data_IF_728431594977
#
_entry.id   IF_728431594977
#
_cell.length_a   1.000
_cell.length_b   1.000
_cell.length_c   1.000
_cell.angle_alpha   90.00
_cell.angle_beta   90.00
_cell.angle_gamma   90.00
#
_symmetry.space_group_name_H-M   'P 1'
#
loop_
_entity.id
_entity.type
_entity.pdbx_description
1 polymer ?
#
# COMPACT_ATOMS: atom_id res chain seq x y z
N UNK A 1 -65.76 -32.67 13.43
CA UNK A 1 -65.79 -31.66 12.30
C UNK A 1 -65.78 -30.14 12.63
N UNK A 2 -64.75 -29.51 13.00
CA UNK A 2 -63.77 -29.05 11.95
C UNK A 2 -64.63 -27.57 11.89
N UNK A 3 -63.82 -26.24 11.91
CA UNK A 3 -62.56 -25.89 11.93
C UNK A 3 -62.53 -24.27 11.88
N UNK A 4 -61.95 -23.76 12.47
CA UNK A 4 -60.82 -22.67 11.94
C UNK A 4 -60.44 -21.34 13.19
N UNK A 5 -59.53 -21.41 13.62
CA UNK A 5 -58.79 -20.41 14.37
C UNK A 5 -58.34 -19.13 13.42
N UNK A 6 -58.38 -17.91 13.77
CA UNK A 6 -57.57 -16.46 12.96
C UNK A 6 -57.76 -15.79 13.87
N UNK A 7 -56.79 -15.92 14.74
CA UNK A 7 -55.68 -14.99 15.12
C UNK A 7 -55.68 -13.72 13.75
N UNK A 8 -55.14 -12.42 14.09
CA UNK A 8 -53.77 -12.09 14.02
C UNK A 8 -53.91 -10.36 14.21
N UNK A 9 -53.70 -9.62 15.43
CA UNK A 9 -52.21 -8.87 15.92
C UNK A 9 -52.55 -7.41 15.24
N UNK A 10 -53.01 -6.83 16.31
CA UNK A 10 -52.52 -5.36 16.60
C UNK A 10 -50.95 -5.02 16.14
N UNK A 11 -50.70 -4.57 15.42
CA UNK A 11 -49.06 -3.20 14.53
C UNK A 11 -48.97 -2.11 15.21
N UNK A 12 -48.39 -1.55 15.86
CA UNK A 12 -47.73 -0.18 16.40
C UNK A 12 -47.11 0.60 15.34
N UNK A 13 -48.10 1.15 14.83
CA UNK A 13 -47.11 2.72 13.88
C UNK A 13 -46.01 3.20 14.91
N UNK A 14 -44.74 2.54 15.05
CA UNK A 14 -43.79 3.54 15.32
C UNK A 14 -43.42 4.65 14.58
N UNK A 15 -43.55 5.81 15.07
CA UNK A 15 -42.82 7.11 13.89
C UNK A 15 -41.68 7.12 14.47
N UNK A 16 -40.71 6.37 14.20
CA UNK A 16 -39.14 7.30 14.14
C UNK A 16 -39.19 8.51 13.86
N UNK A 17 -39.67 9.18 14.45
CA UNK A 17 -38.96 10.54 14.53
C UNK A 17 -37.68 10.97 15.09
N UNK A 18 -37.01 11.07 13.76
CA UNK A 18 -35.03 11.34 13.98
C UNK A 18 -35.02 12.59 14.70
N UNK A 19 -34.35 12.49 15.82
CA UNK A 19 -34.05 13.88 16.73
C UNK A 19 -33.27 14.63 15.89
N UNK A 20 -33.15 15.82 14.78
CA UNK A 20 -32.64 16.91 14.93
C UNK A 20 -32.06 17.13 15.57
N UNK A 21 -30.75 16.83 16.62
CA UNK A 21 -29.80 17.91 17.31
C UNK A 21 -28.85 18.00 16.19
N UNK A 22 -28.59 19.99 16.00
CA UNK A 22 -28.04 20.35 15.35
C UNK A 22 -26.58 20.02 15.52
N UNK A 23 -26.25 19.50 14.01
CA UNK A 23 -24.62 20.01 13.31
C UNK A 23 -24.88 20.61 12.73
N UNK A 24 -24.07 21.44 12.68
CA UNK A 24 -23.39 22.49 11.68
C UNK A 24 -23.12 21.88 10.65
N UNK A 25 -24.66 21.26 9.51
CA UNK A 25 -24.76 20.65 8.65
C UNK A 25 -23.03 20.84 7.81
N UNK A 26 -22.50 19.20 7.59
CA UNK A 26 -21.06 18.56 7.28
C UNK A 26 -22.53 18.66 5.95
N UNK A 27 -21.73 19.32 4.88
CA UNK A 27 -22.54 18.82 3.41
C UNK A 27 -21.80 17.48 3.17
N UNK A 28 -22.83 16.95 2.54
CA UNK A 28 -21.97 15.42 2.11
C UNK A 28 -22.03 15.39 0.40
N UNK A 29 -21.37 14.89 -0.01
CA UNK A 29 -21.44 14.60 -1.49
C UNK A 29 -21.13 13.18 -1.95
N UNK A 30 -21.99 13.04 -2.70
CA UNK A 30 -21.88 11.54 -3.48
C UNK A 30 -20.39 11.30 -4.45
N UNK A 31 -20.09 10.13 -3.78
CA UNK A 31 -18.84 9.45 -4.31
C UNK A 31 -19.09 8.11 -4.98
N UNK A 32 -19.04 7.75 -6.69
CA UNK A 32 -19.23 6.29 -7.55
C UNK A 32 -17.97 6.29 -7.76
N UNK A 33 -17.79 4.80 -8.38
CA UNK A 33 -16.95 4.35 -8.80
C UNK A 33 -17.20 2.63 -8.83
N UNK A 34 -16.18 2.20 -9.69
CA UNK A 34 -16.23 0.72 -9.88
C UNK A 34 -14.67 0.12 -9.69
N UNK A 35 -14.73 -0.73 -9.00
CA UNK A 35 -13.12 -1.80 -8.55
C UNK A 35 -13.70 -3.27 -8.50
N UNK A 36 -12.97 -3.59 -10.04
CA UNK A 36 -12.92 -5.32 -9.99
C UNK A 36 -11.64 -5.84 -9.46
N UNK A 37 -11.97 -7.19 -8.83
CA UNK A 37 -11.21 -8.04 -8.95
C UNK A 37 -10.58 -8.76 -10.14
N UNK A 38 -9.48 -8.98 -10.27
CA UNK A 38 -8.76 -9.61 -11.16
C UNK A 38 -9.24 -10.65 -11.80
N UNK A 39 -9.15 -11.23 -12.89
CA UNK A 39 -9.81 -12.50 -12.96
C UNK A 39 -11.30 -13.08 -12.55
N UNK A 40 -12.00 -12.42 -11.47
CA UNK A 40 -13.00 -12.82 -10.76
C UNK A 40 -14.04 -12.21 -11.51
N UNK A 41 -15.35 -12.57 -11.27
CA UNK A 41 -16.83 -12.53 -11.91
C UNK A 41 -17.75 -11.74 -10.68
N UNK A 42 -17.40 -12.19 -9.12
CA UNK A 42 -17.95 -11.57 -8.03
C UNK A 42 -17.06 -10.59 -7.91
N UNK A 43 -17.68 -8.72 -7.85
CA UNK A 43 -16.50 -7.94 -7.48
C UNK A 43 -16.90 -7.21 -5.72
N UNK A 44 -17.74 -8.13 -5.28
CA UNK A 44 -18.59 -7.58 -4.22
C UNK A 44 -17.53 -7.93 -3.18
N UNK A 45 -17.65 -6.76 -2.24
CA UNK A 45 -16.47 -6.82 -0.32
C UNK A 45 -15.41 -6.20 -0.87
N UNK A 46 -15.06 -5.35 -2.05
CA UNK A 46 -13.68 -4.73 -1.68
C UNK A 46 -13.85 -3.51 -1.15
N UNK A 47 -13.55 -3.34 -0.08
CA UNK A 47 -13.31 -2.09 1.38
C UNK A 47 -12.78 -1.08 0.22
N UNK A 48 -13.88 0.44 -0.11
CA UNK A 48 -13.11 1.25 -0.65
C UNK A 48 -13.11 2.54 0.91
N UNK A 49 -11.98 2.42 1.52
CA UNK A 49 -11.78 3.84 2.14
C UNK A 49 -11.60 4.92 1.97
N UNK A 50 -12.10 6.12 2.57
CA UNK A 50 -12.24 7.39 2.16
C UNK A 50 -11.61 8.26 3.22
N UNK A 51 -10.21 7.78 3.68
CA UNK A 51 -9.30 7.98 4.85
C UNK A 51 -9.39 10.04 5.22
N UNK A 52 -9.55 10.64 6.13
CA UNK A 52 -9.87 12.18 5.71
C UNK A 52 -8.22 12.04 6.06
N UNK A 53 -7.79 13.27 5.70
CA UNK A 53 -6.41 14.36 5.79
C UNK A 53 -7.15 15.53 5.93
N UNK A 54 -8.13 16.32 5.71
CA UNK A 54 -8.65 17.90 6.43
C UNK A 54 -9.39 17.85 7.56
N UNK A 55 -9.33 18.55 8.18
CA UNK A 55 -9.74 18.75 9.05
C UNK A 55 -11.35 18.68 9.57
N UNK A 56 -12.06 19.12 8.15
CA UNK A 56 -12.79 18.90 7.79
C UNK A 56 -14.04 17.87 7.51
N UNK A 57 -12.83 16.68 7.03
CA UNK A 57 -13.48 15.51 6.65
C UNK A 57 -13.47 14.66 7.66
N UNK A 58 -14.25 13.25 7.79
CA UNK A 58 -14.40 12.22 8.41
C UNK A 58 -14.32 11.18 7.68
N UNK A 59 -13.54 10.00 7.91
CA UNK A 59 -12.92 8.90 7.43
C UNK A 59 -14.08 8.01 7.52
N UNK A 60 -14.33 7.52 6.40
CA UNK A 60 -15.31 6.48 5.96
C UNK A 60 -15.04 5.56 5.15
N UNK A 61 -16.05 4.61 4.91
CA UNK A 61 -15.94 3.28 4.05
C UNK A 61 -17.21 3.12 3.24
N UNK A 62 -17.03 2.21 1.89
CA UNK A 62 -18.07 1.49 1.08
C UNK A 62 -17.83 0.44 1.03
N UNK A 63 -18.36 -0.95 0.87
CA UNK A 63 -17.83 -1.75 -0.11
C UNK A 63 -19.05 -1.83 -1.22
N UNK A 64 -18.08 -2.96 -2.32
CA UNK A 64 -18.49 -2.92 -3.71
C UNK A 64 -19.27 -3.64 -3.76
N UNK A 65 -20.38 -3.79 -4.35
CA UNK A 65 -21.34 -4.51 -4.69
C UNK A 65 -21.26 -5.44 -5.85
N UNK A 66 -21.58 -6.32 -6.25
CA UNK A 66 -21.39 -7.67 -7.20
C UNK A 66 -20.89 -7.22 -8.84
N UNK A 67 -20.87 -6.34 -8.80
CA UNK A 67 -20.96 -5.98 -10.18
C UNK A 67 -19.71 -5.30 -10.11
N UNK A 68 -19.22 -4.87 -9.14
CA UNK A 68 -17.88 -4.11 -8.41
C UNK A 68 -18.06 -2.28 -8.49
N UNK A 69 -19.30 -2.01 -8.44
CA UNK A 69 -19.93 -0.46 -8.05
C UNK A 69 -20.09 0.06 -6.83
N UNK A 70 -19.54 0.95 -6.50
CA UNK A 70 -20.30 1.38 -4.76
C UNK A 70 -20.60 2.70 -5.68
N UNK A 71 -20.91 3.16 -4.12
CA UNK A 71 -21.94 4.74 -3.96
C UNK A 71 -21.61 4.70 -3.04
N UNK A 72 -20.86 5.79 -2.75
CA UNK A 72 -20.76 6.38 -0.92
C UNK A 72 -21.02 8.07 -0.89
N UNK A 73 -21.69 8.65 0.79
CA UNK A 73 -21.73 10.10 0.93
C UNK A 73 -20.86 10.15 1.92
N UNK A 74 -19.89 11.16 0.91
CA UNK A 74 -18.59 11.38 2.20
C UNK A 74 -18.65 12.94 2.45
N UNK A 75 -18.76 13.35 3.58
CA UNK A 75 -18.42 14.87 3.83
C UNK A 75 -17.47 15.53 3.07
N UNK A 76 -17.64 16.95 2.54
CA UNK A 76 -17.10 17.91 1.86
C UNK A 76 -15.38 18.00 2.92
N UNK A 77 -14.37 17.58 2.07
CA UNK A 77 -13.07 17.95 2.24
C UNK A 77 -11.88 16.99 1.46
N UNK A 78 -10.59 16.87 2.19
CA UNK A 78 -9.58 16.41 1.19
C UNK A 78 -9.40 14.69 1.93
N UNK A 79 -9.46 13.74 1.04
CA UNK A 79 -9.21 12.17 1.36
C UNK A 79 -7.98 11.77 0.89
N UNK A 80 -7.54 10.79 1.55
CA UNK A 80 -6.75 9.48 0.54
C UNK A 80 -8.06 8.44 0.48
N UNK A 81 -7.78 7.61 -0.88
CA UNK A 81 -8.75 6.84 -1.07
C UNK A 81 -8.02 5.53 -1.24
N UNK A 82 -8.56 4.51 -0.59
CA UNK A 82 -7.69 3.10 -0.59
C UNK A 82 -8.84 2.17 -0.87
N UNK A 83 -8.41 0.80 -1.38
CA UNK A 83 -8.73 -0.28 -2.02
C UNK A 83 -8.18 -1.31 -1.32
N UNK A 84 -9.31 -2.20 -0.55
CA UNK A 84 -8.62 -3.47 -0.22
C UNK A 84 -9.15 -4.63 -0.39
N UNK A 85 -8.70 -5.70 -0.50
CA UNK A 85 -9.82 -6.81 -0.50
C UNK A 85 -9.20 -8.30 -0.65
N UNK A 86 -9.61 -9.34 0.47
CA UNK A 86 -8.56 -10.37 0.63
C UNK A 86 -8.24 -11.29 -0.46
N UNK A 87 -6.83 -11.55 -0.63
CA UNK A 87 -6.33 -12.32 -1.82
C UNK A 87 -5.92 -11.52 -3.00
N UNK A 88 -6.22 -10.05 -2.75
CA UNK A 88 -5.66 -8.57 -3.82
C UNK A 88 -4.67 -7.57 -3.11
N UNK A 89 -3.83 -7.43 -4.56
CA UNK A 89 -3.03 -6.58 -3.60
C UNK A 89 -3.57 -5.61 -3.54
N UNK A 90 -3.48 -4.55 -2.33
CA UNK A 90 -4.13 -2.91 -1.89
C UNK A 90 -3.67 -2.15 -2.67
N UNK A 91 -4.78 -1.21 -3.49
CA UNK A 91 -4.34 0.00 -4.51
C UNK A 91 -4.67 1.36 -3.00
N UNK A 92 -3.99 2.29 -3.22
CA UNK A 92 -4.69 3.64 -2.66
C UNK A 92 -4.13 4.68 -4.07
N UNK A 93 -5.25 5.04 -4.30
CA UNK A 93 -5.11 6.62 -5.55
C UNK A 93 -4.18 7.23 -5.21
N UNK A 94 -3.05 7.32 -5.81
CA UNK A 94 -2.09 8.50 -5.49
C UNK A 94 -2.46 10.03 -5.52
N UNK A 95 -2.12 11.00 -4.67
CA UNK A 95 -2.59 11.91 -4.10
C UNK A 95 -3.36 11.86 -3.25
N UNK A 96 -3.52 13.56 -2.93
CA UNK A 96 -5.07 13.32 -2.00
C UNK A 96 -6.40 14.33 -3.36
N UNK A 97 -7.79 13.72 -3.02
CA UNK A 97 -8.93 13.78 -3.62
C UNK A 97 -9.49 15.25 -3.17
N UNK A 98 -9.82 16.07 -3.66
CA UNK A 98 -11.14 16.95 -3.10
C UNK A 98 -12.41 16.53 -3.23
N UNK A 99 -13.07 16.39 -2.21
CA UNK A 99 -14.23 16.12 -2.48
C UNK A 99 -15.21 16.92 -1.86
N UNK A 100 -15.78 18.13 -3.18
CA UNK A 100 -16.46 19.28 -2.82
C UNK A 100 -17.47 19.50 -3.71
N UNK A 101 -17.63 18.44 -4.43
CA UNK A 101 -18.76 18.21 -5.24
C UNK A 101 -19.08 16.52 -5.93
N UNK A 102 -19.79 16.04 -6.20
CA UNK A 102 -20.40 14.81 -6.67
C UNK A 102 -19.46 14.40 -7.81
N UNK A 103 -18.54 13.14 -7.63
CA UNK A 103 -17.86 12.44 -8.55
C UNK A 103 -18.01 11.31 -8.97
N UNK A 104 -17.38 10.97 -9.97
CA UNK A 104 -17.04 9.50 -10.14
C UNK A 104 -15.63 9.19 -10.24
N UNK A 105 -15.15 8.03 -9.54
CA UNK A 105 -13.37 7.92 -9.58
C UNK A 105 -13.64 6.75 -10.20
N UNK A 106 -11.95 6.82 -11.37
CA UNK A 106 -11.86 6.05 -12.39
C UNK A 106 -12.03 4.25 -11.83
N UNK A 107 -12.26 3.63 -12.70
CA UNK A 107 -12.39 2.33 -12.55
C UNK A 107 -11.56 1.94 -12.03
N UNK A 108 -11.12 1.31 -11.32
CA UNK A 108 -9.95 0.39 -10.97
C UNK A 108 -10.31 -0.92 -10.77
N UNK A 109 -9.19 -2.17 -11.44
CA UNK A 109 -8.93 -3.55 -11.48
C UNK A 109 -7.75 -3.51 -10.06
N UNK A 110 -8.18 -4.23 -8.85
CA UNK A 110 -7.27 -5.03 -8.04
C UNK A 110 -6.62 -6.26 -8.99
N UNK A 111 -5.07 -6.67 -8.53
CA UNK A 111 -4.41 -7.29 -9.39
C UNK A 111 -4.29 -8.21 -7.91
N UNK A 112 -4.48 -9.83 -8.21
CA UNK A 112 -4.48 -11.14 -7.56
C UNK A 112 -3.20 -11.30 -6.74
N UNK A 113 -3.08 -11.09 -5.76
CA UNK A 113 -1.66 -11.46 -4.45
C UNK A 113 -1.90 -11.04 -3.26
N UNK A 114 -0.93 -11.50 -2.68
CA UNK A 114 -0.88 -11.21 -1.41
C UNK A 114 0.50 -10.46 -0.51
N UNK A 115 -0.20 -9.17 0.63
CA UNK A 115 0.53 -8.80 0.95
C UNK A 115 1.82 -9.50 1.90
N UNK A 116 2.97 -9.19 1.90
CA UNK A 116 3.80 -9.87 3.42
C UNK A 116 4.71 -9.06 3.93
N UNK A 117 4.00 -8.75 4.95
CA UNK A 117 4.99 -7.61 6.20
C UNK A 117 5.85 -8.23 6.47
N UNK A 118 7.01 -7.59 6.46
CA UNK A 118 8.60 -7.83 6.67
C UNK A 118 9.50 -6.50 7.56
N UNK A 119 9.61 -6.72 8.47
CA UNK A 119 10.58 -6.24 9.87
C UNK A 119 11.47 -6.98 10.67
N UNK A 120 12.44 -6.31 10.98
CA UNK A 120 13.73 -6.93 11.74
C UNK A 120 14.45 -7.49 11.31
N UNK A 121 15.43 -8.31 11.94
CA UNK A 121 16.43 -9.34 11.14
C UNK A 121 15.75 -10.28 10.46
N UNK A 122 16.50 -10.70 9.17
CA UNK A 122 15.91 -11.68 7.86
C UNK A 122 16.90 -12.77 8.57
N UNK A 123 16.30 -13.92 8.59
CA UNK A 123 16.98 -14.96 9.64
C UNK A 123 17.51 -15.93 8.04
N UNK A 124 18.85 -16.26 8.14
CA UNK A 124 19.18 -17.22 7.22
C UNK A 124 18.73 -16.82 5.61
N UNK A 125 19.47 -17.57 4.79
CA UNK A 125 18.95 -17.35 3.21
C UNK A 125 17.63 -17.28 3.00
N UNK A 126 16.77 -16.14 2.28
CA UNK A 126 15.50 -16.18 2.05
C UNK A 126 15.25 -15.75 0.67
N UNK A 127 14.12 -16.28 0.10
CA UNK A 127 13.71 -16.10 -1.23
C UNK A 127 12.42 -14.87 -1.26
N UNK A 128 12.28 -13.98 -1.88
CA UNK A 128 10.91 -12.98 -2.13
C UNK A 128 10.69 -13.38 -3.53
N UNK A 129 9.02 -13.91 -3.97
CA UNK A 129 9.00 -14.60 -4.93
C UNK A 129 7.41 -13.36 -5.42
N UNK A 130 6.97 -13.27 -6.71
CA UNK A 130 6.30 -12.70 -6.59
C UNK A 130 4.55 -12.70 -6.43
N UNK A 131 4.71 -13.65 -5.87
CA UNK A 131 2.93 -14.19 -5.05
C UNK A 131 2.93 -13.35 -4.16
N UNK A 132 3.94 -12.26 -3.41
CA UNK A 132 3.46 -11.13 -2.76
C UNK A 132 4.43 -10.13 -2.97
N UNK A 133 3.53 -8.96 -2.70
CA UNK A 133 4.42 -7.32 -1.78
C UNK A 133 4.34 -7.20 -1.13
N UNK A 134 6.42 -7.33 -0.98
CA UNK A 134 6.48 -7.11 0.59
C UNK A 134 6.36 -5.58 1.12
N UNK A 135 5.63 -5.21 2.32
CA UNK A 135 5.64 -4.62 3.02
C UNK A 135 6.73 -4.26 4.15
N UNK A 136 7.43 -3.57 3.91
CA UNK A 136 8.45 -3.31 5.13
C UNK A 136 7.91 -2.48 5.91
N UNK A 137 7.30 -2.43 7.33
CA UNK A 137 6.84 -2.24 8.36
C UNK A 137 7.91 -1.85 9.44
N UNK A 138 8.96 -1.91 9.18
CA UNK A 138 9.96 -1.33 10.48
C UNK A 138 11.29 -1.55 9.90
N UNK A 139 12.47 -0.87 10.23
CA UNK A 139 13.96 -1.47 9.56
C UNK A 139 14.46 -2.81 9.81
N UNK A 140 14.56 -2.84 8.71
CA UNK A 140 14.89 -4.20 8.11
C UNK A 140 16.80 -4.42 8.19
N UNK A 141 16.92 -5.76 9.16
CA UNK A 141 18.47 -5.89 8.47
C UNK A 141 18.24 -7.68 7.62
N UNK A 142 19.62 -7.76 6.45
CA UNK A 142 20.24 -9.17 6.05
C UNK A 142 21.60 -9.12 7.24
N UNK A 143 21.36 -10.43 7.44
CA UNK A 143 22.50 -10.61 8.27
C UNK A 143 23.71 -11.52 7.18
N UNK A 144 25.34 -11.27 8.14
CA UNK A 144 26.21 -11.57 7.14
C UNK A 144 26.09 -13.19 6.59
N UNK A 145 26.76 -13.31 5.90
CA UNK A 145 26.66 -14.73 5.41
C UNK A 145 25.70 -14.97 4.93
N UNK A 146 24.09 -14.49 4.82
CA UNK A 146 22.86 -14.75 4.88
C UNK A 146 22.84 -13.78 3.17
N UNK A 147 21.63 -14.72 2.56
CA UNK A 147 21.55 -14.22 1.06
C UNK A 147 20.10 -13.79 0.72
N UNK A 148 19.30 -12.39 0.36
CA UNK A 148 17.72 -12.60 0.04
C UNK A 148 18.37 -12.71 -1.62
N UNK A 149 17.53 -13.59 -1.83
CA UNK A 149 17.32 -13.63 -3.57
C UNK A 149 15.82 -12.90 -3.85
N UNK A 150 15.51 -11.90 -4.72
CA UNK A 150 14.01 -11.76 -4.94
C UNK A 150 13.93 -11.46 -6.39
N UNK A 151 13.06 -12.10 -6.85
CA UNK A 151 12.26 -12.67 -8.10
C UNK A 151 11.93 -11.32 -9.17
N UNK A 152 12.18 -11.35 -10.41
CA UNK A 152 11.34 -10.40 -11.27
C UNK A 152 10.29 -9.82 -10.55
N UNK A 153 9.57 -8.95 -10.63
CA UNK A 153 8.08 -7.68 -11.03
C UNK A 153 8.33 -7.64 -9.38
N UNK A 154 8.93 -8.06 -8.34
CA UNK A 154 8.72 -8.09 -6.55
C UNK A 154 8.59 -6.47 -6.29
N UNK A 155 7.60 -6.34 -5.87
CA UNK A 155 7.57 -4.66 -5.02
C UNK A 155 8.07 -4.99 -3.45
N UNK A 156 8.60 -4.08 -2.83
CA UNK A 156 9.01 -4.38 -1.89
C UNK A 156 8.86 -2.90 -1.12
N UNK A 157 7.78 -2.99 -0.61
CA UNK A 157 7.18 -1.25 -0.13
C UNK A 157 7.75 -0.89 1.24
N UNK A 158 8.07 0.22 0.89
CA UNK A 158 8.61 0.96 2.84
C UNK A 158 7.51 1.89 3.25
N UNK A 159 6.31 0.96 4.14
CA UNK A 159 5.57 1.60 4.72
C UNK A 159 5.60 2.74 5.98
N UNK A 160 6.72 3.27 5.91
CA UNK A 160 6.91 4.21 6.89
C UNK A 160 8.46 4.89 6.41
N UNK A 161 9.06 5.34 7.82
CA UNK A 161 10.63 5.94 7.70
C UNK A 161 11.30 5.20 8.19
N UNK A 162 11.44 3.78 7.42
CA UNK A 162 12.43 2.76 7.85
C UNK A 162 13.62 2.39 6.47
N UNK A 163 14.72 1.96 6.97
CA UNK A 163 15.93 1.43 6.28
C UNK A 163 16.18 -0.28 6.24
N UNK A 164 16.92 -0.71 4.83
CA UNK A 164 17.25 -2.36 4.91
C UNK A 164 18.69 -2.02 5.17
N UNK A 165 19.51 -2.59 6.25
CA UNK A 165 20.67 -3.01 6.23
C UNK A 165 21.16 -4.32 6.16
N UNK A 166 22.09 -4.19 4.58
CA UNK A 166 22.85 -5.62 4.13
C UNK A 166 23.85 -5.46 4.39
N UNK A 167 24.14 -6.26 5.52
CA UNK A 167 25.03 -6.97 5.45
C UNK A 167 25.63 -8.55 4.98
N UNK A 168 24.34 -8.87 4.15
CA UNK A 168 25.18 -10.29 3.71
C UNK A 168 24.88 -9.95 2.00
N UNK A 169 24.00 -10.50 1.39
CA UNK A 169 24.06 -10.17 0.28
C UNK A 169 22.60 -10.45 -0.58
N UNK A 170 22.45 -9.20 -1.35
CA UNK A 170 20.81 -8.92 -2.05
C UNK A 170 21.36 -9.56 -3.30
N UNK A 171 20.71 -10.58 -4.07
CA UNK A 171 20.78 -10.87 -5.35
C UNK A 171 19.11 -10.05 -5.68
N UNK A 172 18.94 -9.20 -6.19
CA UNK A 172 17.07 -8.80 -6.75
C UNK A 172 17.84 -8.44 -8.33
N UNK A 173 17.57 -9.45 -9.28
CA UNK A 173 17.86 -9.40 -10.41
C UNK A 173 16.95 -9.40 -10.97
N UNK A 174 15.94 -8.23 -11.47
CA UNK A 174 14.85 -8.22 -12.48
C UNK A 174 14.80 -8.35 -13.98
N UNK A 175 14.11 -8.25 -14.55
CA UNK A 175 13.74 -7.98 -16.19
C UNK A 175 13.84 -6.53 -16.61
N UNK A 176 13.80 -6.32 -18.17
CA UNK A 176 13.19 -5.39 -18.75
C UNK A 176 12.14 -5.73 -18.40
N UNK A 177 11.20 -6.07 -18.76
CA UNK A 177 9.71 -6.39 -18.62
C UNK A 177 9.40 -6.05 -17.49
N UNK A 178 9.79 -7.10 -16.94
CA UNK A 178 9.43 -6.96 -15.13
C UNK A 178 10.68 -6.86 -14.52
N UNK A 179 10.82 -5.38 -13.80
CA UNK A 179 11.74 -4.87 -12.91
C UNK A 179 11.17 -5.02 -11.46
N UNK A 180 12.19 -4.84 -10.86
CA UNK A 180 11.92 -5.30 -8.46
C UNK A 180 11.97 -3.76 -8.42
N UNK A 181 10.97 -3.49 -7.71
CA UNK A 181 10.89 -1.78 -7.52
C UNK A 181 10.78 -2.12 -5.72
N UNK A 182 12.15 -1.04 -5.53
CA UNK A 182 11.98 -0.51 -3.68
C UNK A 182 11.23 0.86 -3.85
N UNK A 183 10.11 0.80 -3.12
CA UNK A 183 9.65 2.36 -2.81
C UNK A 183 8.75 2.88 -1.79
N UNK A 184 8.45 4.08 -1.70
CA UNK A 184 7.20 4.44 -0.72
C UNK A 184 5.90 3.70 -0.60
N UNK A 185 5.49 3.28 0.24
CA UNK A 185 3.91 3.08 0.54
C UNK A 185 3.04 4.24 0.94
N UNK A 186 3.54 5.25 0.94
CA UNK A 186 2.87 6.40 1.11
C UNK A 186 1.40 6.76 -0.33
N UNK A 187 0.55 7.35 0.30
CA UNK A 187 -0.68 7.80 -0.48
C UNK A 187 -0.08 8.53 -1.04
N UNK A 188 0.65 9.44 -0.84
CA UNK A 188 1.42 10.88 -1.38
C UNK A 188 3.12 10.78 -1.50
N UNK A 189 3.76 10.13 -2.73
CA UNK A 189 5.07 9.68 -2.03
C UNK A 189 5.49 11.07 -2.56
N UNK A 190 6.70 11.39 -1.75
CA UNK A 190 7.57 12.32 -1.85
C UNK A 190 8.72 11.76 -1.42
N UNK A 191 9.86 12.49 -1.16
CA UNK A 191 11.08 12.10 -1.72
C UNK A 191 11.72 12.14 -0.25
N UNK A 192 11.99 10.90 0.22
CA UNK A 192 12.78 10.62 2.13
C UNK A 192 11.34 9.89 2.65
N UNK A 193 10.77 9.73 2.20
CA UNK A 193 9.30 8.52 2.60
C UNK A 193 10.03 7.28 3.54
N UNK A 194 10.96 6.90 2.76
CA UNK A 194 11.71 6.02 3.55
C UNK A 194 13.10 6.57 3.68
N UNK A 195 14.26 5.77 4.10
CA UNK A 195 15.34 6.17 4.89
C UNK A 195 16.32 5.49 3.38
N UNK A 196 16.94 4.07 3.24
CA UNK A 196 17.71 3.32 2.41
C UNK A 196 17.75 2.53 2.22
N UNK A 197 18.69 1.54 1.32
CA UNK A 197 19.16 0.15 1.22
C UNK A 197 20.52 0.55 1.29
N UNK A 198 21.34 -0.13 2.54
CA UNK A 198 22.22 0.43 3.54
C UNK A 198 22.98 -1.08 3.24
N UNK A 199 23.85 -0.84 2.16
CA UNK A 199 24.68 -1.81 1.60
C UNK A 199 26.25 -1.45 2.64
N UNK A 200 26.40 -2.47 3.60
CA UNK A 200 27.57 -2.36 4.76
C UNK A 200 28.32 -3.73 4.64
N UNK A 201 29.37 -3.32 4.12
CA UNK A 201 30.22 -4.28 3.73
C UNK A 201 31.03 -4.76 5.00
N UNK A 202 32.10 -6.04 4.65
CA UNK A 202 32.99 -6.27 5.52
C UNK A 202 33.94 -6.59 4.68
N UNK A 203 35.78 -6.30 5.67
CA UNK A 203 36.91 -6.64 4.88
C UNK A 203 36.99 -7.62 4.37
N UNK A 204 36.86 -9.07 5.51
CA UNK A 204 36.90 -10.82 4.99
C UNK A 204 35.75 -10.73 4.43
N UNK A 205 35.22 -10.17 4.08
CA UNK A 205 33.72 -10.89 3.31
C UNK A 205 34.02 -10.05 1.27
N UNK A 206 34.09 -11.28 0.37
CA UNK A 206 34.41 -11.04 -0.88
C UNK A 206 32.68 -11.17 -1.65
N UNK A 207 32.02 -11.10 -0.96
CA UNK A 207 30.64 -11.06 -2.09
C UNK A 207 30.09 -9.50 -1.93
N UNK A 208 29.39 -10.20 -3.53
CA UNK A 208 28.49 -8.93 -3.91
C UNK A 208 27.53 -9.18 -3.98
N UNK A 209 26.89 -8.10 -3.34
CA UNK A 209 25.22 -7.68 -3.86
C UNK A 209 24.94 -7.53 -5.74
N UNK A 210 24.21 -8.01 -6.23
CA UNK A 210 23.60 -7.69 -7.73
C UNK A 210 22.46 -6.94 -7.39
N UNK A 211 22.13 -5.82 -7.83
CA UNK A 211 21.02 -5.19 -8.54
C UNK A 211 21.03 -5.25 -9.86
N UNK A 212 19.96 -5.78 -10.88
CA UNK A 212 19.62 -5.92 -11.92
C UNK A 212 18.22 -5.52 -12.22
N UNK A 213 17.92 -4.67 -13.29
CA UNK A 213 16.61 -4.15 -14.14
C UNK A 213 15.71 -3.62 -12.69
N UNK A 214 16.74 -3.04 -11.50
CA UNK A 214 15.70 -2.70 -10.09
C UNK A 214 15.72 -1.28 -10.43
N UNK A 215 14.10 -0.84 -9.61
CA UNK A 215 14.01 1.08 -9.95
C UNK A 215 13.96 1.08 -8.05
N UNK A 216 14.98 1.68 -7.74
CA UNK A 216 14.51 2.49 -6.42
C UNK A 216 14.88 3.91 -6.15
N UNK A 217 13.38 4.28 -5.30
CA UNK A 217 13.02 5.46 -5.52
C UNK A 217 12.24 6.28 -4.41
N UNK A 218 11.92 6.76 -3.68
CA UNK A 218 11.82 7.80 -2.88
C UNK A 218 12.14 8.13 -1.86
N UNK A 219 13.02 7.22 -1.40
CA UNK A 219 14.39 6.66 -0.35
C UNK A 219 15.13 8.63 -0.28
N UNK A 220 15.91 8.48 1.12
CA UNK A 220 16.71 9.38 1.21
C UNK A 220 16.10 9.91 2.72
N UNK A 221 17.38 9.51 3.90
CA UNK A 221 16.73 10.40 5.16
C UNK A 221 17.07 11.52 4.98
N UNK A 222 16.48 12.40 6.47
CA UNK A 222 16.23 13.39 6.79
C UNK A 222 17.59 14.52 7.36
N UNK A 223 18.80 13.50 7.80
CA UNK A 223 19.83 13.86 8.27
C UNK A 223 20.75 14.66 7.78
N UNK A 224 21.85 14.49 7.79
CA UNK A 224 22.90 14.80 6.60
C UNK A 224 23.16 15.10 5.20
N UNK A 225 24.08 15.83 4.66
CA UNK A 225 23.94 15.23 3.24
C UNK A 225 24.14 14.05 2.69
N UNK A 226 24.95 13.27 3.27
CA UNK A 226 25.35 11.65 3.51
C UNK A 226 23.90 10.85 3.28
N UNK A 227 22.85 11.35 3.90
CA UNK A 227 21.39 10.32 4.89
C UNK A 227 20.74 10.80 3.33
N UNK A 228 20.78 11.64 1.96
CA UNK A 228 19.88 12.32 1.45
C UNK A 228 19.89 10.86 0.25
N UNK A 229 20.34 9.58 -0.07
CA UNK A 229 20.53 8.88 -1.31
C UNK A 229 19.66 7.73 -0.78
N UNK A 230 19.10 6.98 -1.67
CA UNK A 230 18.38 5.94 -1.64
C UNK A 230 19.09 4.88 -1.55
N UNK A 231 20.12 4.89 -1.99
CA UNK A 231 21.38 3.38 -1.92
C UNK A 231 22.36 4.32 -1.02
N UNK A 232 22.84 3.47 -0.28
CA UNK A 232 24.20 3.93 0.76
C UNK A 232 24.78 2.58 0.99
N UNK A 233 26.40 2.67 0.15
CA UNK A 233 27.55 1.80 -0.05
C UNK A 233 28.26 2.10 1.03
N UNK A 234 28.95 1.49 2.10
CA UNK A 234 30.16 2.11 2.91
C UNK A 234 30.89 0.59 3.31
N UNK A 235 32.02 1.67 3.74
CA UNK A 235 33.33 0.26 3.96
C UNK A 235 33.75 -0.32 2.57
N UNK A 236 33.68 -1.95 2.99
CA UNK A 236 33.91 -2.93 1.84
C UNK A 236 33.06 -3.46 1.16
N UNK A 237 31.36 -2.92 0.95
CA UNK A 237 30.39 -2.90 0.39
C UNK A 237 30.74 -3.24 -1.13
N UNK A 238 30.58 -4.26 -1.99
CA UNK A 238 30.48 -4.62 -3.28
C UNK A 238 29.26 -4.69 -4.15
N UNK A 239 28.56 -3.45 -4.54
CA UNK A 239 27.14 -3.50 -5.36
C UNK A 239 27.77 -3.33 -6.25
N UNK A 240 26.77 -4.46 -7.56
CA UNK A 240 27.28 -4.28 -8.93
C UNK A 240 25.03 -3.84 -9.26
N UNK A 241 25.55 -2.69 -10.09
CA UNK A 241 24.07 -2.20 -10.80
C UNK A 241 24.32 -2.28 -11.94
N UNK A 242 23.41 -2.74 -12.45
CA UNK A 242 23.01 -3.07 -14.00
C UNK A 242 21.64 -2.70 -15.01
N UNK A 243 21.56 -1.84 -15.76
CA UNK A 243 20.37 -0.98 -16.20
C UNK A 243 19.12 -0.87 -15.09
N UNK A 244 19.56 -0.37 -14.19
CA UNK A 244 19.02 0.10 -12.80
C UNK A 244 18.28 1.86 -12.83
N UNK A 245 17.11 1.75 -12.20
CA UNK A 245 17.18 3.10 -12.14
C UNK A 245 17.06 3.91 -10.82
N UNK A 246 17.81 4.59 -10.30
CA UNK A 246 17.50 5.20 -9.12
C UNK A 246 17.58 6.66 -8.99
N UNK A 247 16.26 7.32 -8.64
CA UNK A 247 15.54 8.13 -8.86
C UNK A 247 14.82 8.73 -7.48
N UNK A 248 14.38 10.25 -6.75
CA UNK A 248 13.63 10.61 -6.46
C UNK A 248 14.41 10.92 -4.86
N UNK A 249 15.41 10.50 -4.67
CA UNK A 249 16.26 10.73 -3.67
C UNK A 249 15.74 12.15 -3.06
N UNK A 250 15.50 12.55 -1.49
CA UNK A 250 15.43 13.42 -0.62
C UNK A 250 16.20 14.54 -1.10
N UNK A 251 17.56 14.70 -1.95
CA UNK A 251 17.42 15.77 -2.69
C UNK A 251 18.17 15.60 -4.00
#
# INVERSE_FOLDING_TARGET
MEHIMKNTILTILLALFFSFLNAQGTRSVTVTGHCYLEDESDHSGTRVLFNAVSGSADTDSVFTESDGSYTAGITEGIYTVSYSHDGFLPYTIPGELNFFDDIELETLTLAAGNVQEVSGTLSGNQYWTNDYQYWVTGDLSLSQGDTLNIDPGVNVIFMGFYEFTINGVLQAVGTEEDSIRFTSGQPVKNKGDWKWLYFDGNYNDSTSSLMAYTIVEYGGGDGTHEDYSNIRCWDYAELVMQNCRVSHSNR
#
